data_IF_666625902087
#
_entry.id   IF_666625902087
#
_cell.length_a   1.000
_cell.length_b   1.000
_cell.length_c   1.000
_cell.angle_alpha   90.00
_cell.angle_beta   90.00
_cell.angle_gamma   90.00
#
_symmetry.space_group_name_H-M   'P 1'
#
loop_
_entity.id
_entity.type
_entity.pdbx_description
1 polymer ?
#
# COMPACT_ATOMS: atom_id res chain seq x y z
N UNK A 1 -18.91 -3.16 -9.30
CA UNK A 1 -17.67 -3.03 -8.65
C UNK A 1 -16.66 -2.04 -9.57
N UNK A 2 -15.90 -1.21 -8.97
CA UNK A 2 -14.82 -0.37 -9.58
C UNK A 2 -12.93 -1.61 -8.42
N UNK A 3 -12.50 -2.09 -9.56
CA UNK A 3 -11.37 -2.33 -8.48
C UNK A 3 -9.81 -1.55 -9.29
N UNK A 4 -8.91 -1.12 -7.99
CA UNK A 4 -7.66 -0.83 -8.35
C UNK A 4 -6.87 -1.78 -8.28
N UNK A 5 -6.13 -2.43 -8.99
CA UNK A 5 -4.98 -3.84 -8.97
C UNK A 5 -4.13 -3.37 -9.32
N UNK A 6 -2.85 -3.40 -8.52
CA UNK A 6 -1.79 -3.57 -8.64
C UNK A 6 -1.11 -4.08 -9.96
N UNK A 7 -0.19 -3.81 -10.99
CA UNK A 7 1.02 -4.03 -11.63
C UNK A 7 2.44 -4.69 -10.99
N UNK A 8 2.71 -5.11 -11.47
CA UNK A 8 4.58 -5.89 -11.59
C UNK A 8 5.04 -5.54 -12.85
N UNK A 9 4.29 -5.20 -13.37
CA UNK A 9 4.51 -4.83 -14.42
C UNK A 9 4.77 -6.08 -15.88
N UNK A 10 4.19 -6.95 -15.16
CA UNK A 10 4.09 -8.32 -16.12
C UNK A 10 2.70 -8.46 -17.57
N UNK A 11 3.01 -8.46 -18.22
CA UNK A 11 1.80 -8.46 -19.68
C UNK A 11 0.67 -9.65 -19.49
N UNK A 12 1.44 -10.73 -18.58
CA UNK A 12 0.79 -12.05 -18.12
C UNK A 12 -0.67 -11.74 -17.69
N UNK A 13 -0.40 -10.31 -16.81
CA UNK A 13 -1.44 -9.41 -15.78
C UNK A 13 -2.69 -9.33 -16.90
N UNK A 14 -2.73 -8.44 -18.19
CA UNK A 14 -3.56 -8.11 -19.27
C UNK A 14 -4.70 -8.83 -18.95
N UNK A 15 -4.88 -10.11 -19.73
CA UNK A 15 -5.95 -10.83 -20.54
C UNK A 15 -6.64 -11.54 -19.35
N UNK A 16 -6.05 -12.31 -18.22
CA UNK A 16 -7.07 -12.78 -17.07
C UNK A 16 -7.35 -11.40 -16.24
N UNK A 17 -7.20 -10.31 -16.29
CA UNK A 17 -7.54 -9.41 -15.75
C UNK A 17 -8.61 -8.57 -16.62
N UNK A 18 -8.68 -8.48 -17.88
CA UNK A 18 -9.90 -8.29 -18.64
C UNK A 18 -10.84 -9.14 -18.65
N UNK A 19 -11.01 -10.25 -18.63
CA UNK A 19 -11.37 -11.21 -18.34
C UNK A 19 -12.54 -11.37 -16.78
N UNK A 20 -11.84 -10.44 -16.05
CA UNK A 20 -12.83 -10.51 -14.96
C UNK A 20 -13.76 -9.70 -14.43
N UNK A 21 -15.15 -10.36 -14.30
CA UNK A 21 -16.71 -9.42 -13.70
C UNK A 21 -16.36 -8.11 -13.20
N UNK A 22 -15.45 -7.28 -13.01
CA UNK A 22 -15.20 -6.00 -12.42
C UNK A 22 -14.83 -4.83 -13.48
N UNK A 23 -14.80 -4.03 -13.60
CA UNK A 23 -14.57 -2.56 -13.61
C UNK A 23 -12.79 -2.40 -13.59
N UNK A 24 -11.77 -2.67 -13.77
CA UNK A 24 -10.95 -2.60 -13.39
C UNK A 24 -9.63 -1.62 -13.80
N UNK A 25 -9.11 -0.82 -13.01
CA UNK A 25 -7.70 0.10 -13.27
C UNK A 25 -6.64 -0.26 -12.46
N UNK A 26 -5.98 -0.69 -13.88
CA UNK A 26 -4.49 -1.27 -13.07
C UNK A 26 -3.73 0.06 -12.81
N UNK A 27 -2.52 0.11 -11.52
CA UNK A 27 -1.50 1.11 -10.99
C UNK A 27 -0.58 0.71 -11.09
N UNK A 28 0.30 1.19 -11.50
CA UNK A 28 2.14 1.19 -11.35
C UNK A 28 3.07 2.27 -11.24
N UNK A 29 4.36 2.33 -10.97
CA UNK A 29 4.96 2.99 -11.09
C UNK A 29 6.19 2.92 -11.47
N UNK A 30 7.12 3.45 -12.17
CA UNK A 30 8.56 2.77 -13.04
C UNK A 30 9.05 2.71 -11.45
N UNK A 31 10.33 1.63 -11.30
CA UNK A 31 10.80 1.83 -10.08
C UNK A 31 11.92 2.32 -9.18
N UNK A 32 12.59 3.76 -10.52
CA UNK A 32 12.81 4.70 -9.56
C UNK A 32 11.87 5.50 -10.72
N UNK A 33 11.94 7.14 -10.23
CA UNK A 33 11.68 8.43 -10.59
C UNK A 33 12.26 9.57 -10.09
N UNK A 34 11.83 10.89 -10.49
CA UNK A 34 11.84 11.95 -9.65
C UNK A 34 11.16 11.49 -8.44
N UNK A 35 9.88 11.36 -8.57
CA UNK A 35 9.15 11.86 -7.35
C UNK A 35 9.34 10.63 -6.11
N UNK A 36 9.62 9.56 -7.07
CA UNK A 36 9.37 8.30 -6.34
C UNK A 36 8.15 7.86 -6.10
N UNK A 37 7.74 6.69 -4.31
CA UNK A 37 6.56 6.35 -4.71
C UNK A 37 6.81 5.37 -3.24
N UNK A 38 5.68 5.47 -2.50
CA UNK A 38 5.73 5.11 -1.34
C UNK A 38 4.73 3.87 -0.83
N UNK A 39 6.21 2.46 -2.13
CA UNK A 39 5.97 1.10 -2.10
C UNK A 39 8.02 0.68 -2.62
N UNK A 40 8.06 -0.30 -2.60
CA UNK A 40 9.61 -1.20 -2.73
C UNK A 40 9.48 -0.90 -4.15
N UNK A 41 10.25 0.27 -4.53
CA UNK A 41 10.65 0.55 -6.34
C UNK A 41 11.51 -0.29 -6.64
N UNK A 42 12.29 -0.67 -5.39
CA UNK A 42 13.73 -1.75 -6.24
C UNK A 42 13.10 -3.17 -6.44
N UNK A 43 11.84 -4.13 -6.05
CA UNK A 43 11.67 -5.22 -5.79
C UNK A 43 10.79 -5.00 -7.23
N UNK A 44 10.50 -4.06 -7.75
CA UNK A 44 9.79 -3.93 -8.95
C UNK A 44 10.82 -4.48 -10.22
N UNK A 45 10.31 -5.52 -11.13
CA UNK A 45 11.17 -6.08 -12.68
C UNK A 45 11.78 -4.06 -12.94
N UNK A 46 13.03 -4.24 -13.21
CA UNK A 46 13.37 -3.22 -14.23
C UNK A 46 12.60 -2.79 -15.47
N UNK A 47 12.13 -1.95 -15.21
CA UNK A 47 10.78 -1.16 -16.96
C UNK A 47 11.48 -0.03 -17.22
N UNK A 48 11.84 -0.02 -18.40
CA UNK A 48 11.87 1.20 -19.60
C UNK A 48 10.81 2.34 -19.52
N UNK A 49 10.99 3.21 -19.81
CA UNK A 49 9.93 4.43 -20.19
C UNK A 49 9.14 3.75 -21.61
N UNK A 50 9.36 3.13 -22.58
CA UNK A 50 9.02 2.62 -23.97
C UNK A 50 8.55 1.63 -23.64
N UNK A 51 8.46 0.46 -22.80
CA UNK A 51 8.29 -0.74 -22.04
C UNK A 51 7.38 -0.19 -21.28
N UNK A 52 6.70 0.79 -20.83
CA UNK A 52 5.75 1.22 -20.03
C UNK A 52 4.85 1.92 -20.73
N UNK A 53 4.68 2.68 -21.66
CA UNK A 53 3.96 2.44 -22.98
C UNK A 53 3.28 1.81 -23.46
N UNK A 54 4.21 0.76 -23.94
CA UNK A 54 3.76 -0.54 -24.37
C UNK A 54 2.87 -0.69 -23.76
N UNK A 55 2.84 -2.10 -22.37
CA UNK A 55 2.04 -1.98 -21.75
C UNK A 55 0.48 -1.19 -21.19
N UNK A 56 1.11 0.31 -21.23
CA UNK A 56 -0.05 1.12 -21.36
C UNK A 56 -1.06 0.53 -22.31
N UNK A 57 -0.61 0.91 -23.50
CA UNK A 57 -1.44 0.32 -24.96
C UNK A 57 -2.12 -0.89 -24.63
N UNK A 58 -1.21 -1.89 -24.37
CA UNK A 58 -1.76 -3.31 -23.87
C UNK A 58 -3.09 -3.00 -23.39
N UNK A 59 -2.83 -2.71 -22.45
CA UNK A 59 -4.31 -2.41 -21.27
C UNK A 59 -5.19 -2.05 -21.84
N UNK A 60 -5.15 -0.68 -22.30
CA UNK A 60 -6.09 -0.06 -22.97
C UNK A 60 -6.48 -0.52 -24.14
N UNK A 61 -5.71 -1.75 -25.10
CA UNK A 61 -6.14 -2.70 -25.92
C UNK A 61 -6.94 -3.67 -25.50
N UNK A 62 -7.15 -4.19 -24.36
CA UNK A 62 -7.75 -5.26 -23.49
C UNK A 62 -9.14 -4.20 -22.37
N UNK A 63 -9.30 -3.08 -22.52
CA UNK A 63 -10.40 -2.40 -22.22
C UNK A 63 -10.18 -2.03 -20.41
N UNK A 64 -8.90 -2.06 -20.26
CA UNK A 64 -8.36 -1.64 -18.52
C UNK A 64 -7.82 -0.44 -19.09
N UNK A 65 -8.20 0.43 -18.00
CA UNK A 65 -7.47 1.74 -17.83
C UNK A 65 -5.79 1.58 -16.51
N UNK A 66 -5.81 2.57 -16.82
CA UNK A 66 -4.19 3.24 -16.18
C UNK A 66 -3.92 3.92 -15.15
N UNK A 67 -3.29 3.91 -13.97
CA UNK A 67 -3.33 4.94 -13.11
C UNK A 67 -1.36 4.69 -12.90
N UNK A 68 -1.14 5.70 -12.87
CA UNK A 68 0.27 6.18 -12.54
C UNK A 68 0.62 6.68 -11.24
N UNK A 69 1.47 6.22 -10.30
CA UNK A 69 1.70 6.35 -8.53
C UNK A 69 2.76 7.64 -8.75
N UNK A 70 2.51 8.76 -8.41
CA UNK A 70 3.49 9.70 -8.07
C UNK A 70 3.09 10.17 -6.19
N UNK A 71 3.18 9.14 -5.32
CA UNK A 71 2.24 8.84 -4.17
C UNK A 71 3.69 9.42 -3.33
N UNK A 72 4.73 9.39 -3.16
CA UNK A 72 6.25 10.05 -2.49
C UNK A 72 5.21 11.17 -1.71
N UNK A 73 5.27 10.89 -0.09
CA UNK A 73 4.98 12.00 0.63
C UNK A 73 5.88 12.84 0.46
N UNK A 74 6.93 12.93 0.24
CA UNK A 74 8.13 13.68 0.17
C UNK A 74 8.99 14.27 -0.89
N UNK A 75 9.47 15.21 -1.34
CA UNK A 75 10.52 15.25 -2.48
C UNK A 75 11.40 16.59 -1.65
N UNK A 76 11.04 16.52 -0.63
CA UNK A 76 12.65 17.16 0.23
C UNK A 76 13.43 18.36 -0.32
N UNK A 77 12.14 19.76 -0.46
CA UNK A 77 11.83 20.97 -1.10
C UNK A 77 12.30 20.68 -2.79
N UNK A 78 12.71 19.66 -3.05
CA UNK A 78 13.33 19.90 -4.74
C UNK A 78 11.84 19.80 -5.90
N UNK A 79 11.10 20.02 -5.26
CA UNK A 79 10.07 20.53 -6.23
C UNK A 79 9.61 22.46 -6.30
N UNK A 80 10.92 22.84 -5.29
CA UNK A 80 11.17 24.11 -6.04
C UNK A 80 12.48 25.05 -6.33
N UNK A 81 13.39 23.43 -6.50
CA UNK A 81 14.45 23.57 -7.63
C UNK A 81 14.04 23.61 -8.70
N UNK A 82 14.70 24.97 -9.93
CA UNK A 82 14.00 25.36 -11.21
C UNK A 82 14.16 24.08 -11.77
N UNK A 83 14.91 23.11 -11.99
CA UNK A 83 15.55 22.20 -13.18
C UNK A 83 14.72 21.12 -12.60
N UNK A 84 14.93 21.07 -11.20
CA UNK A 84 13.53 19.40 -11.00
C UNK A 84 12.42 19.72 -11.28
N UNK A 85 11.83 20.97 -11.15
CA UNK A 85 11.04 21.40 -11.34
C UNK A 85 9.97 21.41 -12.79
N UNK A 86 11.57 21.84 -13.76
CA UNK A 86 11.09 21.69 -14.97
C UNK A 86 10.90 19.88 -15.47
N UNK A 87 11.56 19.09 -14.63
CA UNK A 87 12.25 17.66 -15.06
C UNK A 87 10.47 17.42 -14.55
N UNK A 88 9.98 17.42 -13.64
CA UNK A 88 8.72 17.09 -12.92
C UNK A 88 7.52 17.44 -13.96
N UNK A 89 7.69 18.86 -14.58
CA UNK A 89 6.94 19.48 -15.88
C UNK A 89 6.79 17.96 -16.68
N UNK A 90 7.80 17.58 -17.24
CA UNK A 90 8.26 16.85 -18.36
C UNK A 90 7.49 15.24 -18.21
N UNK A 91 8.06 15.14 -17.00
CA UNK A 91 7.56 13.57 -16.61
C UNK A 91 5.95 13.59 -16.59
N UNK A 92 5.26 14.84 -16.16
CA UNK A 92 3.58 15.04 -16.24
C UNK A 92 3.67 14.97 -17.41
N UNK A 93 4.21 15.88 -18.59
CA UNK A 93 3.66 15.55 -19.64
C UNK A 93 3.90 14.54 -20.41
N UNK A 94 4.85 13.15 -20.43
CA UNK A 94 5.12 12.01 -20.55
C UNK A 94 4.11 11.05 -20.14
N UNK A 95 3.57 11.11 -19.26
CA UNK A 95 2.44 10.53 -18.55
C UNK A 95 1.09 10.78 -19.22
N UNK A 96 1.46 12.02 -19.55
CA UNK A 96 -0.23 12.52 -21.01
C UNK A 96 -0.27 11.75 -21.74
N UNK A 97 0.74 12.01 -22.50
CA UNK A 97 1.49 11.54 -24.24
C UNK A 97 1.62 10.08 -24.15
N UNK A 98 1.69 9.43 -23.11
CA UNK A 98 1.54 7.37 -22.91
C UNK A 98 0.29 7.17 -22.98
N UNK A 99 -0.72 8.36 -22.39
CA UNK A 99 -2.02 7.62 -22.76
C UNK A 99 -2.77 7.49 -20.92
N UNK A 100 -1.66 7.67 -19.64
CA UNK A 100 -2.34 7.77 -18.66
C UNK A 100 -3.43 8.18 -18.46
N UNK A 101 -4.21 7.00 -17.60
CA UNK A 101 -5.68 7.99 -17.30
C UNK A 101 -5.97 8.99 -16.09
N UNK A 102 -5.03 8.24 -15.05
CA UNK A 102 -5.11 8.78 -13.49
C UNK A 102 -3.69 8.75 -13.26
N UNK A 103 -3.70 9.97 -12.14
CA UNK A 103 -2.34 9.76 -11.28
C UNK A 103 -2.50 10.44 -9.83
N UNK A 104 -2.08 9.36 -9.25
CA UNK A 104 -2.20 9.34 -7.66
C UNK A 104 -1.18 9.97 -7.13
N UNK A 105 -1.35 10.76 -5.98
CA UNK A 105 -0.65 11.70 -5.62
C UNK A 105 -0.82 12.02 -4.08
N UNK A 106 0.49 12.17 -3.53
CA UNK A 106 0.42 12.15 -1.50
C UNK A 106 0.23 13.73 -1.08
N UNK A 107 0.92 14.73 -2.26
CA UNK A 107 1.21 16.31 -1.93
C UNK A 107 0.43 16.89 -2.42
N UNK A 108 0.15 18.13 -1.21
CA UNK A 108 -1.14 18.74 -1.53
C UNK A 108 -0.77 19.72 -2.85
N UNK A 109 0.10 19.82 -3.01
CA UNK A 109 0.82 20.76 -3.97
C UNK A 109 1.15 20.39 -5.83
N UNK A 110 1.19 18.80 -5.56
CA UNK A 110 1.36 18.41 -6.88
C UNK A 110 -0.08 17.95 -7.09
N UNK A 111 -1.07 18.12 -6.41
CA UNK A 111 -2.49 18.16 -6.81
C UNK A 111 -2.80 19.22 -7.43
N UNK A 112 -2.52 20.48 -7.08
CA UNK A 112 -2.75 22.30 -7.80
C UNK A 112 -2.20 21.96 -8.45
N UNK A 113 -0.78 21.83 -8.96
CA UNK A 113 0.06 21.66 -10.01
C UNK A 113 -0.63 20.78 -11.19
N UNK A 114 -1.15 19.85 -10.94
CA UNK A 114 -1.50 18.53 -12.11
C UNK A 114 -2.96 19.33 -12.53
N UNK A 115 -3.93 19.72 -11.38
CA UNK A 115 -5.31 20.27 -12.05
C UNK A 115 -5.22 21.38 -12.83
N UNK A 116 -4.27 22.82 -12.41
CA UNK A 116 -4.17 23.59 -13.05
C UNK A 116 -3.42 23.40 -14.47
N UNK A 117 -2.31 22.61 -14.87
CA UNK A 117 -1.06 22.27 -15.68
C UNK A 117 -1.75 21.45 -16.81
N UNK A 118 -2.11 20.01 -16.00
CA UNK A 118 -2.87 19.13 -16.77
C UNK A 118 -4.10 18.53 -16.53
N UNK A 119 -4.95 19.61 -16.59
CA UNK A 119 -6.82 19.16 -16.48
C UNK A 119 -6.94 17.81 -16.69
N UNK A 120 -7.00 17.68 -17.78
CA UNK A 120 -7.36 15.92 -18.58
C UNK A 120 -7.14 14.73 -17.93
N UNK A 121 -5.55 14.90 -16.76
CA UNK A 121 -5.42 13.74 -16.25
C UNK A 121 -6.20 13.65 -15.07
N UNK A 122 -6.55 12.55 -14.49
CA UNK A 122 -7.51 12.24 -13.05
C UNK A 122 -6.94 12.34 -12.45
N UNK A 123 -7.35 13.23 -11.24
CA UNK A 123 -6.62 13.38 -9.81
C UNK A 123 -7.03 12.33 -8.56
N UNK A 124 -5.92 11.42 -7.65
CA UNK A 124 -6.50 10.46 -7.37
C UNK A 124 -5.37 10.72 -6.42
N UNK A 125 -6.30 11.03 -4.65
CA UNK A 125 -5.03 11.02 -3.55
C UNK A 125 -5.37 9.95 -2.73
N UNK A 126 -3.79 9.65 -2.43
CA UNK A 126 -3.40 8.63 -2.19
C UNK A 126 -3.79 8.63 -0.67
N UNK A 127 -3.81 6.65 -0.43
CA UNK A 127 -4.20 6.70 1.00
C UNK A 127 -2.96 6.97 1.95
N UNK A 128 -1.60 7.69 0.88
CA UNK A 128 -0.34 8.20 1.92
C UNK A 128 -0.71 9.70 2.12
N UNK A 129 -1.63 9.97 1.65
CA UNK A 129 -2.31 11.86 2.28
C UNK A 129 -3.16 11.85 3.19
N UNK A 130 -3.13 10.37 4.20
CA UNK A 130 -3.64 10.43 5.44
C UNK A 130 -5.36 11.24 5.33
N UNK A 131 -5.90 10.89 4.28
CA UNK A 131 -7.28 11.67 4.18
C UNK A 131 -8.28 11.33 5.31
N UNK A 132 -8.35 11.39 6.89
CA UNK A 132 -9.09 10.52 7.82
C UNK A 132 -10.02 11.56 8.21
N UNK A 133 -10.14 12.51 7.92
CA UNK A 133 -11.09 13.17 8.25
C UNK A 133 -12.29 14.05 7.31
N UNK A 134 -13.10 14.53 7.72
CA UNK A 134 -14.45 15.43 6.57
C UNK A 134 -13.56 16.80 5.92
N UNK A 135 -12.63 17.25 7.32
CA UNK A 135 -11.74 18.43 7.12
C UNK A 135 -10.92 18.42 5.97
N UNK A 136 -10.02 16.89 5.86
CA UNK A 136 -8.98 16.45 5.27
C UNK A 136 -9.98 16.44 3.59
N UNK A 137 -10.76 15.88 3.49
CA UNK A 137 -11.26 15.01 2.03
C UNK A 137 -11.75 16.38 1.31
N UNK A 138 -12.50 17.27 2.20
CA UNK A 138 -12.93 18.58 1.87
C UNK A 138 -11.56 19.54 0.95
N UNK A 139 -10.63 19.46 1.79
CA UNK A 139 -10.00 20.09 1.23
C UNK A 139 -9.47 19.51 -0.03
N UNK A 140 -8.77 18.54 0.05
CA UNK A 140 -8.65 17.57 -1.76
C UNK A 140 -9.58 18.03 -2.37
N UNK A 141 -10.95 17.75 -2.03
CA UNK A 141 -11.72 18.06 -3.19
C UNK A 141 -11.88 19.43 -3.74
N UNK A 142 -11.42 20.48 -3.32
CA UNK A 142 -11.32 21.59 -3.53
C UNK A 142 -10.21 21.96 -4.27
N UNK A 143 -9.38 21.36 -4.15
CA UNK A 143 -7.50 20.96 -4.68
C UNK A 143 -8.09 20.59 -6.17
N UNK A 144 -9.58 20.09 -6.69
CA UNK A 144 -9.80 19.02 -7.76
C UNK A 144 -10.17 17.77 -7.75
N UNK A 145 -9.39 17.25 -6.96
CA UNK A 145 -9.41 15.48 -6.81
C UNK A 145 -11.08 15.07 -7.47
N UNK A 146 -10.26 13.94 -8.33
CA UNK A 146 -11.41 13.22 -9.20
C UNK A 146 -12.02 11.98 -7.94
N UNK A 147 -10.98 11.82 -7.31
CA UNK A 147 -10.96 10.72 -6.33
C UNK A 147 -9.84 10.90 -5.26
N UNK A 148 -10.28 9.85 -4.10
CA UNK A 148 -9.99 9.86 -2.87
C UNK A 148 -10.25 8.32 -2.15
N UNK A 149 -8.66 7.88 -1.77
CA UNK A 149 -8.59 7.00 -1.01
C UNK A 149 -8.24 7.28 0.14
N UNK A 150 -9.41 6.85 0.90
CA UNK A 150 -9.48 7.18 2.23
C UNK A 150 -8.44 6.25 2.97
N UNK A 151 -7.74 7.07 4.32
CA UNK A 151 -6.37 6.27 5.05
C UNK A 151 -7.31 4.75 5.75
N UNK A 152 -6.42 3.71 5.59
CA UNK A 152 -6.91 2.67 5.89
C UNK A 152 -6.89 2.36 7.47
N UNK A 153 -6.56 3.18 8.25
CA UNK A 153 -7.29 3.52 9.72
C UNK A 153 -8.70 3.95 9.73
N UNK A 154 -9.55 4.22 8.72
CA UNK A 154 -10.17 4.63 8.94
C UNK A 154 -11.27 3.59 8.15
N UNK A 155 -11.09 2.76 7.60
CA UNK A 155 -11.78 1.58 7.25
C UNK A 155 -12.75 0.56 8.28
N UNK A 156 -12.89 0.80 9.24
CA UNK A 156 -13.70 0.42 10.28
C UNK A 156 -14.38 1.29 10.86
N UNK A 157 -14.30 2.62 10.79
CA UNK A 157 -15.40 3.67 11.13
C UNK A 157 -16.56 4.37 10.17
N UNK A 158 -17.48 3.34 10.47
CA UNK A 158 -18.27 3.47 9.65
C UNK A 158 -19.48 5.07 10.25
N UNK A 159 -19.13 5.31 11.05
CA UNK A 159 -19.33 6.87 10.94
C UNK A 159 -18.70 7.58 10.67
N UNK A 160 -17.23 7.87 10.51
CA UNK A 160 -16.69 8.77 10.08
C UNK A 160 -17.02 8.53 8.22
N UNK A 161 -16.91 7.03 8.00
CA UNK A 161 -16.84 7.38 6.06
C UNK A 161 -18.30 7.71 5.32
N UNK A 162 -19.45 7.33 6.43
CA UNK A 162 -20.59 8.24 6.28
C UNK A 162 -20.11 9.52 6.45
N UNK A 163 -19.91 10.71 7.38
CA UNK A 163 -19.75 11.77 7.22
C UNK A 163 -18.81 12.54 6.46
N UNK A 164 -17.79 11.56 5.45
CA UNK A 164 -16.92 11.72 4.56
C UNK A 164 -18.27 11.89 3.14
N UNK A 165 -18.43 10.84 2.74
CA UNK A 165 -19.09 11.13 1.93
C UNK A 165 -20.29 12.05 1.66
N UNK A 166 -21.06 12.32 2.78
CA UNK A 166 -22.08 12.92 2.80
C UNK A 166 -21.57 14.73 2.54
N UNK A 167 -20.11 14.87 2.75
CA UNK A 167 -19.51 16.33 2.71
C UNK A 167 -18.49 16.40 1.56
N UNK A 168 -18.16 15.54 0.46
CA UNK A 168 -17.52 15.43 -0.57
C UNK A 168 -18.98 14.60 -1.91
N UNK A 169 -18.03 15.31 -3.00
CA UNK A 169 -19.19 14.32 -4.56
C UNK A 169 -18.07 13.68 -4.90
N UNK A 170 -16.34 13.95 -4.92
CA UNK A 170 -15.67 13.37 -5.61
C UNK A 170 -15.12 11.74 -5.61
N UNK A 171 -15.24 10.63 -6.12
CA UNK A 171 -15.22 9.17 -5.82
C UNK A 171 -14.44 9.31 -4.64
N UNK A 172 -15.01 8.11 -3.55
CA UNK A 172 -14.33 7.46 -2.51
C UNK A 172 -13.91 5.81 -2.46
N UNK A 173 -12.51 5.62 -1.89
CA UNK A 173 -12.00 4.46 -1.85
C UNK A 173 -11.52 3.90 -1.05
N UNK A 174 -11.06 2.44 -0.71
CA UNK A 174 -10.48 2.40 0.37
C UNK A 174 -9.31 1.36 -0.18
N UNK A 175 -8.72 0.97 1.02
CA UNK A 175 -7.44 0.09 0.60
C UNK A 175 -8.00 -1.22 1.56
N UNK A 176 -8.04 -2.46 0.63
CA UNK A 176 -9.16 -3.53 0.95
C UNK A 176 -7.86 -4.79 1.96
N UNK A 177 -6.70 -5.27 1.36
CA UNK A 177 -5.95 -5.86 2.06
C UNK A 177 -5.29 -5.71 2.87
N UNK A 178 -4.52 -4.52 3.63
CA UNK A 178 -3.51 -4.40 4.05
C UNK A 178 -3.19 -5.04 5.68
N UNK A 179 -2.31 -5.94 5.84
CA UNK A 179 -2.12 -6.38 7.15
C UNK A 179 -1.18 -4.92 8.24
N UNK A 180 -0.99 -4.05 7.49
CA UNK A 180 -0.64 -2.33 8.39
C UNK A 180 -1.15 -2.94 10.06
N UNK A 181 -0.66 -2.56 10.96
CA UNK A 181 -0.48 -2.42 12.47
C UNK A 181 -1.90 -0.88 12.35
N UNK A 182 -2.59 -1.52 12.93
CA UNK A 182 -3.36 -0.16 13.39
C UNK A 182 -3.17 0.89 14.28
N UNK A 183 -3.29 2.13 13.48
CA UNK A 183 -3.00 3.57 14.30
C UNK A 183 -1.37 3.36 14.44
N UNK A 184 -0.48 2.54 13.09
CA UNK A 184 0.67 1.86 12.70
C UNK A 184 2.25 3.74 13.51
N UNK A 185 2.34 3.31 14.57
CA UNK A 185 3.35 4.27 15.04
C UNK A 185 4.52 4.94 13.95
N UNK A 186 5.33 3.71 13.36
CA UNK A 186 5.67 3.33 12.33
C UNK A 186 5.62 4.04 10.13
N UNK A 187 4.17 4.67 10.16
CA UNK A 187 3.83 4.95 8.83
C UNK A 187 4.57 5.97 8.27
N UNK A 188 3.79 6.78 9.40
CA UNK A 188 4.78 7.98 8.47
C UNK A 188 6.22 7.49 7.83
N UNK A 189 7.23 7.62 8.95
CA UNK A 189 8.74 7.44 8.61
C UNK A 189 9.14 6.22 7.55
N UNK A 190 7.94 5.14 7.73
CA UNK A 190 7.98 3.93 6.70
C UNK A 190 7.63 4.36 5.14
N UNK A 191 6.64 5.42 5.07
CA UNK A 191 6.08 6.33 3.62
C UNK A 191 7.27 7.15 3.33
N UNK A 192 8.06 7.82 3.97
CA UNK A 192 8.91 8.99 3.95
C UNK A 192 10.53 8.17 3.20
N UNK A 193 10.80 6.75 4.09
CA UNK A 193 12.07 5.90 3.34
C UNK A 193 12.10 5.34 2.11
N UNK A 194 10.63 4.65 2.17
CA UNK A 194 10.21 3.99 0.76
C UNK A 194 10.08 5.16 -0.34
N UNK A 195 9.60 6.61 -0.46
CA UNK A 195 9.49 7.90 -0.92
C UNK A 195 10.95 7.80 -1.45
N UNK A 196 11.55 8.45 -0.38
CA UNK A 196 12.92 8.76 -0.73
C UNK A 196 13.82 7.48 -1.43
N UNK A 197 13.55 5.98 -0.65
CA UNK A 197 14.43 4.95 -1.36
C UNK A 197 14.18 4.75 -3.32
N UNK A 198 13.17 5.66 -3.42
CA UNK A 198 12.42 5.21 -4.90
C UNK A 198 12.75 6.69 -5.74
N UNK A 199 13.27 7.75 -5.26
CA UNK A 199 14.24 8.62 -5.91
C UNK A 199 15.32 8.52 -7.00
N UNK A 200 15.46 8.67 -8.20
CA UNK A 200 16.41 8.06 -8.57
C UNK A 200 17.60 9.18 -8.20
N UNK A 201 17.79 10.28 -7.80
CA UNK A 201 18.93 11.23 -7.23
C UNK A 201 19.08 10.95 -5.71
N UNK A 202 18.85 9.72 -5.06
CA UNK A 202 18.84 9.47 -3.72
C UNK A 202 20.44 8.86 -3.62
N UNK A 203 21.27 9.70 -2.91
CA UNK A 203 22.70 9.00 -2.74
C UNK A 203 22.84 7.97 -1.82
N UNK A 204 21.67 6.99 -1.86
CA UNK A 204 21.82 5.87 -1.33
C UNK A 204 21.48 5.07 -2.30
N UNK A 205 20.95 5.07 -3.88
CA UNK A 205 20.50 4.42 -4.72
C UNK A 205 19.56 3.09 -4.53
N UNK A 206 18.37 3.95 -3.95
CA UNK A 206 17.42 2.62 -3.81
C UNK A 206 17.61 1.86 -2.34
N UNK A 207 18.71 2.30 -1.83
CA UNK A 207 19.06 1.27 -0.60
C UNK A 207 18.19 2.22 0.66
N UNK A 208 17.27 1.14 1.67
CA UNK A 208 16.80 1.69 2.78
C UNK A 208 16.84 0.57 3.87
N UNK A 209 16.90 0.83 5.30
CA UNK A 209 17.21 -0.15 5.94
C UNK A 209 15.72 -0.56 6.63
N UNK A 210 14.95 -1.73 6.66
CA UNK A 210 13.36 -2.00 6.57
C UNK A 210 13.34 -2.21 8.34
N UNK A 211 13.35 -0.97 8.95
CA UNK A 211 13.10 -0.99 10.24
C UNK A 211 11.44 -1.03 10.89
N UNK A 212 10.90 -0.50 10.08
CA UNK A 212 9.92 -0.02 10.37
C UNK A 212 8.84 -1.56 10.27
N UNK A 213 9.32 -2.21 9.02
CA UNK A 213 8.70 -3.73 8.73
C UNK A 213 9.33 -4.64 9.45
N UNK A 214 10.22 -4.72 9.85
CA UNK A 214 10.44 -5.88 11.09
C UNK A 214 10.04 -5.51 12.70
N UNK A 215 9.67 -3.95 12.95
CA UNK A 215 9.20 -4.21 14.08
C UNK A 215 7.82 -3.71 13.87
N UNK A 216 6.99 -3.92 13.23
CA UNK A 216 5.81 -4.20 12.81
C UNK A 216 5.48 -5.40 12.81
N UNK A 217 6.07 -6.22 11.95
CA UNK A 217 6.21 -7.97 12.00
C UNK A 217 6.25 -8.54 13.42
N UNK A 218 7.08 -8.19 14.04
CA UNK A 218 7.59 -8.52 15.00
C UNK A 218 6.18 -8.27 16.13
N UNK A 219 5.56 -6.95 16.22
CA UNK A 219 4.62 -6.94 17.18
C UNK A 219 3.16 -7.88 16.26
N UNK A 220 2.32 -7.72 15.39
CA UNK A 220 2.21 -8.90 14.79
C UNK A 220 2.07 -10.61 15.35
N UNK A 221 3.48 -11.08 15.03
CA UNK A 221 3.68 -11.92 15.92
C UNK A 221 3.88 -11.95 17.56
N UNK A 222 3.94 -11.38 18.37
CA UNK A 222 3.84 -11.28 19.94
C UNK A 222 2.91 -10.95 20.32
N UNK A 223 1.71 -10.52 19.38
CA UNK A 223 0.41 -9.82 19.74
C UNK A 223 -0.59 -10.84 18.33
N UNK A 224 -1.01 -11.85 18.66
CA UNK A 224 -2.25 -12.08 17.43
C UNK A 224 -3.34 -11.78 17.18
N UNK A 225 -3.68 -10.35 17.91
CA UNK A 225 -4.68 -9.76 18.06
C UNK A 225 -4.67 -8.81 16.61
N UNK A 226 -3.00 -8.35 16.57
CA UNK A 226 -2.58 -7.67 15.33
C UNK A 226 -3.20 -8.14 13.99
N UNK A 227 -3.42 -9.53 13.56
CA UNK A 227 -3.82 -9.50 12.44
C UNK A 227 -5.35 -9.37 12.37
N UNK A 228 -5.98 -9.00 13.22
CA UNK A 228 -7.53 -8.91 13.42
C UNK A 228 -7.91 -7.65 13.56
N UNK A 229 -6.73 -6.42 14.51
CA UNK A 229 -6.66 -5.20 14.74
C UNK A 229 -6.22 -4.23 12.86
N UNK A 230 -5.57 -4.89 12.03
CA UNK A 230 -5.39 -4.63 11.04
C UNK A 230 -6.86 -4.30 10.52
N UNK A 231 -6.86 -3.26 9.46
CA UNK A 231 -8.06 -2.44 8.64
C UNK A 231 -7.84 -3.28 7.23
N UNK A 232 -8.09 -4.37 7.71
CA UNK A 232 -8.34 -5.10 6.06
C UNK A 232 -10.24 -5.04 5.76
N UNK A 233 -10.32 -5.43 4.75
CA UNK A 233 -11.84 -5.81 4.28
C UNK A 233 -12.24 -7.12 3.23
N UNK A 234 -12.88 -7.91 4.15
CA UNK A 234 -12.82 -9.33 3.53
C UNK A 234 -13.89 -9.20 2.02
N UNK A 235 -13.68 -9.87 1.51
CA UNK A 235 -14.33 -10.10 -0.09
C UNK A 235 -15.98 -9.93 0.41
N UNK A 236 -16.54 -10.58 0.96
CA UNK A 236 -18.03 -10.56 1.69
C UNK A 236 -18.61 -9.64 2.31
N UNK A 237 -17.75 -8.72 2.85
CA UNK A 237 -18.11 -6.91 2.99
C UNK A 237 -17.98 -6.21 2.77
N UNK A 238 -17.91 -6.23 1.26
CA UNK A 238 -17.52 -5.70 0.13
C UNK A 238 -18.95 -4.81 0.16
N UNK A 239 -20.28 -4.97 -0.12
CA UNK A 239 -21.60 -4.56 0.14
C UNK A 239 -21.64 -3.66 0.95
N UNK A 240 -21.33 -3.83 2.30
CA UNK A 240 -21.41 -2.88 3.28
C UNK A 240 -20.38 -1.50 3.15
N UNK A 241 -19.23 -1.61 2.50
CA UNK A 241 -18.88 -0.44 2.13
C UNK A 241 -19.54 0.35 0.69
N UNK A 242 -19.75 -0.19 -0.15
CA UNK A 242 -21.10 0.03 -1.36
C UNK A 242 -21.75 1.13 -0.33
N UNK A 243 -22.36 0.37 0.35
CA UNK A 243 -23.71 0.91 0.96
C UNK A 243 -23.67 2.06 1.78
N UNK A 244 -22.30 2.20 2.45
CA UNK A 244 -21.87 3.32 3.06
C UNK A 244 -20.96 4.51 1.99
N UNK A 245 -21.53 4.44 0.79
CA UNK A 245 -21.00 5.41 -0.32
C UNK A 245 -19.42 5.37 -1.00
N UNK A 246 -18.75 3.60 -0.43
CA UNK A 246 -17.50 3.73 -1.50
C UNK A 246 -17.96 3.13 -2.90
N UNK A 247 -16.97 3.99 -3.60
CA UNK A 247 -17.13 3.81 -4.85
C UNK A 247 -16.34 2.98 -5.44
N UNK A 248 -15.03 2.57 -4.83
CA UNK A 248 -13.96 1.54 -5.53
C UNK A 248 -13.22 1.44 -4.69
N UNK A 249 -12.89 0.34 -4.53
CA UNK A 249 -11.51 -0.62 -4.18
C UNK A 249 -10.31 -1.11 -4.44
N UNK A 250 -9.54 -0.73 -4.01
CA UNK A 250 -7.86 -0.79 -3.84
C UNK A 250 -7.52 -2.50 -3.71
N UNK A 251 -6.79 -2.98 -4.11
CA UNK A 251 -6.32 -4.07 -3.60
C UNK A 251 -4.69 -3.88 -3.82
N UNK A 252 -3.73 -3.66 -2.32
CA UNK A 252 -2.53 -3.96 -2.44
C UNK A 252 -1.27 -5.31 -2.85
N UNK A 253 -0.01 -4.72 -3.45
CA UNK A 253 0.68 -5.91 -3.55
C UNK A 253 1.51 -5.78 -4.63
N UNK A 254 1.68 -4.34 -5.28
CA UNK A 254 2.69 -4.46 -5.95
C UNK A 254 4.34 -5.19 -6.10
N UNK A 255 4.39 -5.64 -4.91
CA UNK A 255 5.69 -6.69 -5.33
C UNK A 255 5.15 -8.06 -5.28
N UNK A 256 4.06 -8.60 -5.29
CA UNK A 256 3.58 -9.58 -5.67
C UNK A 256 3.16 -10.31 -6.80
N UNK A 257 3.82 -11.81 -6.73
CA UNK A 257 3.51 -12.01 -8.30
C UNK A 257 2.06 -12.09 -8.95
N UNK A 258 2.50 -12.08 -10.35
CA UNK A 258 0.97 -12.08 -11.51
C UNK A 258 0.25 -13.05 -10.69
N UNK A 259 0.34 -14.25 -10.29
CA UNK A 259 -0.68 -15.42 -9.93
C UNK A 259 -1.36 -15.15 -8.83
N UNK A 260 -0.41 -14.09 -8.15
CA UNK A 260 -1.25 -13.88 -6.69
C UNK A 260 -2.02 -12.31 -6.85
N UNK A 261 -1.41 -11.72 -7.81
CA UNK A 261 -2.42 -10.38 -7.73
C UNK A 261 -3.71 -10.76 -8.40
N UNK A 262 -3.81 -11.78 -9.57
CA UNK A 262 -5.14 -12.60 -10.77
C UNK A 262 -5.93 -12.79 -9.49
N UNK A 263 -5.20 -13.55 -8.25
CA UNK A 263 -5.85 -14.81 -7.11
C UNK A 263 -6.74 -13.61 -6.53
N UNK A 264 -5.83 -12.69 -5.91
CA UNK A 264 -6.55 -11.72 -4.91
C UNK A 264 -7.74 -11.19 -5.55
N UNK A 265 -7.30 -10.11 -6.84
CA UNK A 265 -8.17 -9.52 -7.69
C UNK A 265 -9.56 -10.33 -8.49
N UNK A 266 -9.66 -12.03 -8.29
CA UNK A 266 -10.53 -12.45 -8.92
C UNK A 266 -11.67 -12.60 -7.01
N UNK A 267 -10.66 -13.52 -6.13
CA UNK A 267 -11.59 -13.38 -5.29
C UNK A 267 -12.41 -11.73 -4.62
N UNK A 268 -11.27 -10.77 -4.48
CA UNK A 268 -12.70 -9.48 -4.68
C UNK A 268 -13.57 -9.16 -5.79
N UNK A 269 -13.31 -9.68 -6.75
CA UNK A 269 -14.19 -9.66 -7.57
C UNK A 269 -15.82 -10.59 -7.24
N UNK A 270 -15.58 -11.84 -6.83
CA UNK A 270 -16.36 -12.81 -6.30
C UNK A 270 -17.03 -12.59 -5.06
N UNK A 271 -16.77 -11.41 -4.76
CA UNK A 271 -17.13 -10.98 -3.13
C UNK A 271 -17.09 -12.16 -2.27
N UNK A 272 -16.28 -13.41 -2.87
CA UNK A 272 -16.44 -14.73 -1.94
C UNK A 272 -15.02 -15.20 -1.14
N UNK A 273 -14.91 -15.87 -0.61
CA UNK A 273 -13.53 -16.51 -0.59
C UNK A 273 -13.51 -17.67 0.40
N UNK A 274 -13.41 -18.74 0.42
CA UNK A 274 -13.20 -20.16 1.13
C UNK A 274 -11.58 -20.54 1.29
N UNK A 275 -11.63 -20.23 2.65
CA UNK A 275 -10.22 -21.20 3.13
C UNK A 275 -9.47 -19.79 3.74
N UNK A 276 -7.84 -19.44 3.45
CA UNK A 276 -7.16 -18.82 4.50
C UNK A 276 -6.96 -17.63 4.08
N UNK A 277 -8.25 -16.25 4.92
CA UNK A 277 -8.14 -15.25 4.39
C UNK A 277 -6.27 -14.52 4.09
N UNK A 278 -5.66 -15.31 5.20
CA UNK A 278 -3.82 -14.82 5.28
C UNK A 278 -3.25 -14.65 3.44
N UNK A 279 -4.07 -15.86 2.51
CA UNK A 279 -3.10 -15.86 1.45
C UNK A 279 -3.52 -14.67 0.60
N UNK A 280 -4.62 -13.66 0.29
CA UNK A 280 -4.81 -12.72 0.13
C UNK A 280 -4.62 -11.39 0.35
N UNK A 281 -4.17 -11.08 1.70
CA UNK A 281 -3.24 -10.23 2.57
C UNK A 281 -2.29 -10.02 2.12
N UNK A 282 -1.86 -8.72 2.23
CA UNK A 282 -0.46 -7.94 1.86
C UNK A 282 0.17 -6.79 3.16
N UNK A 283 1.43 -7.20 3.43
CA UNK A 283 2.45 -6.54 4.29
C UNK A 283 3.84 -6.74 3.51
N UNK A 284 4.80 -6.13 3.41
CA UNK A 284 6.21 -5.86 2.51
C UNK A 284 6.82 -7.12 3.77
N UNK A 285 7.54 -7.90 3.17
CA UNK A 285 8.16 -8.97 3.63
C UNK A 285 9.43 -7.59 4.62
N UNK A 286 9.86 -7.94 5.45
CA UNK A 286 11.27 -7.75 5.95
C UNK A 286 12.23 -7.96 5.48
N UNK A 287 13.21 -7.26 4.76
CA UNK A 287 14.63 -7.40 4.45
C UNK A 287 15.54 -6.99 5.11
N UNK A 288 16.65 -7.38 5.45
CA UNK A 288 17.55 -7.28 6.11
C UNK A 288 18.51 -7.30 4.93
N UNK A 289 18.95 -6.33 4.37
CA UNK A 289 20.29 -5.97 4.10
C UNK A 289 21.63 -5.42 4.76
N UNK A 290 22.32 -6.49 4.52
CA UNK A 290 23.44 -5.77 4.93
C UNK A 290 24.32 -5.15 3.91
N UNK A 291 25.20 -4.10 3.87
CA UNK A 291 26.15 -3.37 3.37
C UNK A 291 27.24 -4.48 3.64
N UNK A 292 28.16 -5.06 2.58
CA UNK A 292 29.45 -5.94 3.11
C UNK A 292 30.65 -4.87 2.85
N UNK A 293 31.54 -4.90 4.12
CA UNK A 293 33.17 -4.21 4.11
C UNK A 293 33.40 -3.53 2.98
N UNK A 294 33.78 -4.48 2.26
CA UNK A 294 34.40 -4.78 0.78
C UNK A 294 34.26 -4.38 -0.21
N UNK A 295 33.22 -4.56 -0.76
CA UNK A 295 32.37 -4.42 -2.31
C UNK A 295 30.60 -3.77 -1.56
N UNK A 296 30.36 -2.81 -2.81
CA UNK A 296 29.27 -2.14 -2.98
C UNK A 296 27.95 -3.10 -3.24
N UNK A 297 28.01 -4.46 -3.17
CA UNK A 297 27.64 -5.53 -3.15
C UNK A 297 26.96 -5.85 -1.71
N UNK A 298 25.63 -5.49 -1.59
CA UNK A 298 24.71 -6.15 -0.81
C UNK A 298 24.82 -7.08 0.00
N UNK A 299 25.38 -7.53 0.78
CA UNK A 299 25.45 -8.90 1.86
C UNK A 299 24.11 -9.34 1.89
N UNK A 300 23.35 -9.60 1.40
CA UNK A 300 21.39 -10.19 2.18
C UNK A 300 21.88 -11.08 2.74
N UNK A 301 22.04 -11.59 4.45
CA UNK A 301 21.65 -11.99 5.33
C UNK A 301 19.78 -12.12 5.35
N UNK A 302 19.31 -12.52 4.59
CA UNK A 302 17.78 -12.29 4.72
C UNK A 302 17.02 -13.52 5.81
N UNK A 303 16.41 -12.45 6.71
CA UNK A 303 15.39 -13.37 7.99
C UNK A 303 15.04 -14.15 6.71
N UNK A 304 14.89 -15.58 7.19
CA UNK A 304 13.48 -16.48 6.02
C UNK A 304 12.33 -15.43 6.38
N UNK A 305 11.34 -16.23 5.01
CA UNK A 305 9.88 -15.71 4.78
C UNK A 305 9.39 -15.21 6.19
N UNK A 306 8.61 -14.83 6.47
CA UNK A 306 8.06 -14.86 7.68
C UNK A 306 7.05 -15.61 7.64
N UNK A 307 6.98 -16.62 8.76
CA UNK A 307 6.14 -18.06 9.34
C UNK A 307 4.65 -17.23 8.47
N UNK A 308 4.37 -18.91 8.06
CA UNK A 308 2.72 -18.56 7.32
C UNK A 308 1.52 -18.09 8.41
N UNK A 309 1.17 -17.38 8.27
CA UNK A 309 -0.25 -17.11 8.93
C UNK A 309 -1.36 -17.75 8.48
N UNK A 310 -1.97 -18.26 9.19
CA UNK A 310 -3.57 -19.07 8.95
C UNK A 310 -4.97 -17.98 9.59
N UNK A 311 -5.72 -17.68 8.49
CA UNK A 311 -6.85 -16.81 9.15
C UNK A 311 -7.79 -17.65 8.40
N UNK A 312 -9.13 -18.33 9.42
CA UNK A 312 -10.08 -18.89 8.60
C UNK A 312 -11.41 -17.50 8.45
N UNK A 313 -11.12 -17.63 7.17
CA UNK A 313 -12.25 -16.56 6.62
C UNK A 313 -13.61 -16.90 6.85
N UNK A 314 -14.19 -17.98 7.10
CA UNK A 314 -15.37 -18.41 7.63
C UNK A 314 -16.01 -18.56 8.84
N UNK A 315 -14.92 -18.27 9.68
CA UNK A 315 -14.98 -18.46 10.94
C UNK A 315 -15.04 -16.88 11.80
N UNK A 316 -14.96 -15.60 10.90
CA UNK A 316 -15.32 -14.64 10.87
C UNK A 316 -16.57 -14.03 9.86
N UNK A 317 -17.32 -14.65 9.69
CA UNK A 317 -18.91 -14.34 9.50
C UNK A 317 -19.44 -13.70 10.41
N UNK A 318 -20.21 -12.53 10.35
CA UNK A 318 -20.30 -11.45 11.21
C UNK A 318 -19.54 -10.41 12.02
N UNK A 319 -18.26 -10.79 11.68
CA UNK A 319 -17.48 -9.74 12.70
C UNK A 319 -17.39 -8.52 12.90
N UNK A 320 -17.87 -8.02 11.31
CA UNK A 320 -17.21 -6.55 10.76
C UNK A 320 -19.13 -5.70 11.54
N UNK A 321 -19.91 -6.51 12.17
CA UNK A 321 -21.06 -5.70 12.87
C UNK A 321 -20.67 -4.75 13.90
N UNK A 322 -19.78 -5.48 14.47
CA UNK A 322 -19.09 -5.09 16.07
C UNK A 322 -18.87 -3.57 15.39
N UNK A 323 -17.91 -3.39 14.67
CA UNK A 323 -17.05 -2.24 14.34
C UNK A 323 -18.16 -1.15 13.90
N UNK A 324 -19.58 -1.48 13.39
CA UNK A 324 -20.58 -0.70 13.05
C UNK A 324 -20.71 0.48 14.20
N UNK A 325 -21.11 -0.25 15.32
CA UNK A 325 -20.99 0.99 16.71
C UNK A 325 -20.20 0.72 17.36
N UNK A 326 -18.88 0.50 17.42
CA UNK A 326 -17.45 0.32 18.23
C UNK A 326 -16.54 1.78 18.16
N UNK A 327 -16.00 2.20 19.03
CA UNK A 327 -15.00 3.45 19.24
C UNK A 327 -14.15 2.69 19.41
N UNK A 328 -13.18 2.15 18.30
CA UNK A 328 -11.78 1.60 18.39
C UNK A 328 -10.58 2.64 19.15
N UNK A 329 -10.58 3.85 18.44
CA UNK A 329 -9.76 5.16 18.24
C UNK A 329 -9.79 5.03 19.34
N UNK A 330 -10.33 5.55 20.54
CA UNK A 330 -10.64 5.73 22.40
C UNK A 330 -10.69 4.36 23.04
N UNK A 331 -11.65 3.36 22.45
CA UNK A 331 -11.78 2.79 23.44
C UNK A 331 -11.33 1.38 23.62
N UNK A 332 -10.11 1.28 22.60
CA UNK A 332 -9.31 0.01 22.14
C UNK A 332 -8.80 -0.85 23.52
N UNK A 333 -8.33 0.22 24.82
CA UNK A 333 -7.83 -0.15 25.98
C UNK A 333 -8.63 -0.99 26.44
N UNK A 334 -9.48 -0.76 26.51
CA UNK A 334 -10.90 -2.12 27.15
C UNK A 334 -11.73 -2.61 26.68
N UNK A 335 -11.04 -2.94 25.33
CA UNK A 335 -12.00 -4.04 24.24
C UNK A 335 -11.01 -4.84 23.91
N UNK A 336 -11.49 -6.62 23.86
CA UNK A 336 -11.65 -7.51 24.21
C UNK A 336 -11.30 -8.36 22.54
N UNK A 337 -12.48 -7.68 21.84
CA UNK A 337 -12.65 -8.42 20.62
C UNK A 337 -12.18 -8.73 19.95
N UNK A 338 -10.94 -8.30 19.36
CA UNK A 338 -9.97 -8.81 18.50
C UNK A 338 -9.30 -9.63 18.73
N UNK A 339 -8.87 -9.62 20.62
CA UNK A 339 -8.47 -10.80 21.01
C UNK A 339 -8.93 -12.48 20.64
N UNK A 340 -10.44 -11.80 21.65
CA UNK A 340 -10.53 -13.19 21.25
C UNK A 340 -11.54 -13.81 20.13
N UNK A 341 -11.33 -12.75 18.90
CA UNK A 341 -11.70 -12.94 17.51
C UNK A 341 -10.29 -14.17 16.60
N UNK A 342 -9.05 -13.45 16.85
CA UNK A 342 -7.85 -13.72 16.82
C UNK A 342 -7.64 -15.06 17.37
N UNK A 343 -8.05 -15.46 19.03
CA UNK A 343 -7.76 -16.82 19.43
C UNK A 343 -9.16 -17.67 18.60
N UNK A 344 -9.67 -17.69 18.09
CA UNK A 344 -11.00 -18.48 17.01
C UNK A 344 -10.20 -18.68 15.86
N UNK A 345 -9.99 -17.61 15.48
CA UNK A 345 -9.27 -17.96 13.40
C UNK A 345 -8.08 -17.61 12.92
N UNK A 346 -7.54 -17.46 14.36
CA UNK A 346 -5.83 -16.82 13.79
C UNK A 346 -4.91 -18.46 14.24
N UNK A 347 -4.25 -19.31 13.24
CA UNK A 347 -3.62 -20.04 13.57
C UNK A 347 -2.32 -19.75 12.76
N UNK A 348 -1.13 -20.25 14.06
CA UNK A 348 0.62 -19.92 13.55
C UNK A 348 0.88 -21.01 13.79
N UNK A 349 2.17 -21.25 13.55
CA UNK A 349 3.74 -22.29 14.16
C UNK A 349 4.06 -21.79 14.73
N UNK A 350 3.71 -22.39 16.32
CA UNK A 350 4.37 -21.66 17.28
C UNK A 350 6.21 -21.46 17.12
N UNK A 351 6.40 -22.95 17.30
CA UNK A 351 8.14 -23.05 16.94
C UNK A 351 9.12 -22.18 15.34
N UNK A 352 8.49 -22.31 14.92
CA UNK A 352 8.51 -21.14 13.52
C UNK A 352 8.50 -19.97 13.74
N UNK A 353 7.29 -19.34 14.47
CA UNK A 353 7.64 -18.04 14.89
C UNK A 353 8.06 -17.29 16.30
N UNK A 354 8.17 -18.63 16.96
CA UNK A 354 9.14 -18.17 18.02
C UNK A 354 10.97 -18.23 17.67
N UNK A 355 11.59 -18.85 16.73
CA UNK A 355 12.54 -18.99 15.89
C UNK A 355 12.45 -17.47 14.91
N UNK A 356 11.47 -17.06 14.08
CA UNK A 356 11.38 -15.57 13.77
C UNK A 356 11.21 -14.38 14.31
N UNK A 357 10.81 -14.64 15.63
CA UNK A 357 10.96 -13.72 16.98
C UNK A 357 12.44 -13.20 17.34
N UNK A 358 13.14 -14.80 17.93
CA UNK A 358 14.15 -14.04 17.87
C UNK A 358 15.15 -13.20 17.22
N UNK A 359 14.92 -14.51 15.99
CA UNK A 359 15.96 -13.57 14.95
C UNK A 359 15.21 -12.11 14.34
N UNK A 360 14.65 -11.96 14.28
CA UNK A 360 13.88 -10.46 14.27
C UNK A 360 14.28 -9.75 15.44
N UNK A 361 14.32 -10.38 16.45
CA UNK A 361 14.81 -9.27 17.83
C UNK A 361 16.47 -9.09 17.95
N UNK A 362 17.12 -10.25 17.33
CA UNK A 362 18.80 -10.45 17.49
C UNK A 362 19.28 -9.03 16.35
N UNK A 363 19.08 -8.76 15.08
CA UNK A 363 18.69 -7.64 13.84
C UNK A 363 18.61 -6.57 14.90
N UNK A 364 17.08 -6.63 15.21
CA UNK A 364 17.09 -4.94 15.78
C UNK A 364 17.73 -4.63 16.91
N UNK A 365 18.27 -5.67 17.62
CA UNK A 365 19.13 -5.17 19.05
C UNK A 365 20.87 -4.36 18.13
N UNK A 366 20.89 -5.68 16.87
CA UNK A 366 22.00 -4.86 16.37
C UNK A 366 21.98 -3.81 16.03
N UNK A 367 21.02 -2.86 15.37
CA UNK A 367 20.47 -2.01 14.62
C UNK A 367 20.77 -1.08 15.62
N UNK A 368 19.85 -1.16 16.95
CA UNK A 368 19.61 0.01 18.17
C UNK A 368 20.58 0.23 18.82
N UNK A 369 22.08 -1.10 18.95
CA UNK A 369 23.11 -0.81 19.46
C UNK A 369 24.22 -0.05 18.39
N UNK A 370 23.86 0.22 17.20
CA UNK A 370 24.64 -0.12 16.27
C UNK A 370 25.48 -0.45 15.86
N UNK A 371 25.73 -1.70 16.25
CA UNK A 371 26.70 -2.90 16.22
C UNK A 371 26.59 -3.13 14.82
N UNK A 372 25.53 -2.95 13.55
CA UNK A 372 25.71 -2.92 12.58
C UNK A 372 26.78 -2.01 12.04
N UNK A 373 26.71 -0.79 11.95
CA UNK A 373 27.13 0.26 11.97
C UNK A 373 28.55 -0.01 12.13
N UNK A 374 29.00 -0.54 13.33
CA UNK A 374 30.46 -0.65 14.41
C UNK A 374 31.42 -1.83 14.18
N UNK A 375 30.75 -2.62 13.33
CA UNK A 375 31.63 -3.73 13.13
C UNK A 375 33.06 -3.37 12.21
N UNK A 376 33.65 -2.42 12.12
CA UNK A 376 34.69 -1.13 11.46
C UNK A 376 35.32 -0.55 12.88
N UNK A 377 35.26 -1.12 13.68
CA UNK A 377 36.58 -0.73 14.75
C UNK A 377 36.91 -2.49 15.03
N UNK A 378 38.70 -2.81 14.87
CA UNK A 378 39.29 -3.53 14.68
C UNK A 378 40.54 -3.84 13.95
#
# INVERSE_FOLDING_TARGET
>A
MHLLVPTNWDTELIAPLSQLRADIQIYGVLPTSLLGSGGSGPNIPQMTIEQAEEYIKLAHSAGLTFNYLLNAPCMNNMEWHEDTHRELLRHLEWLSNAGVDRVTVAIPYLAELIKCQFPHLKLEISTIAHVNSVVRAKLFESLGADSIILHTNVNRDFKLLRAIRDAVKCELGVLTNSLCLYQCPYEYYHNNTLGHASQNYNSLNGFYMDYCVTRCTLERFRDASQFIKSRWIRPEDIPIYEETGIDFFKIAGRAMPSEWIINATAVYSSRQYQGNLGDILYVPNPKIEYAGPTSPSIEITRIGSPPKVYIDNQALEGFIDFFKKQDCLSGCAHCDYCQKTADKVVRLDHPEVDEYISVSKSFLNDLTSSRIFLAKKY
#
